data_IF_383815350193
#
_entry.id   IF_383815350193
#
_cell.length_a   1.000
_cell.length_b   1.000
_cell.length_c   1.000
_cell.angle_alpha   90.00
_cell.angle_beta   90.00
_cell.angle_gamma   90.00
#
_symmetry.space_group_name_H-M   'P 1'
#
loop_
_entity.id
_entity.type
_entity.pdbx_description
1 polymer ?
#
# COMPACT_ATOMS: atom_id res chain seq x y z
N UNK A 1 4.18 5.37 50.29
CA UNK A 1 4.22 4.40 49.18
C UNK A 1 3.57 4.65 48.27
N UNK A 2 3.75 5.76 47.05
CA UNK A 2 3.50 6.03 45.81
C UNK A 2 3.35 5.06 44.94
N UNK A 3 2.77 4.13 44.29
CA UNK A 3 2.97 3.67 43.44
C UNK A 3 2.62 4.58 42.11
N UNK A 4 3.85 3.92 41.60
CA UNK A 4 4.06 4.45 39.85
C UNK A 4 3.42 4.24 39.06
N UNK A 5 2.66 4.26 38.23
CA UNK A 5 1.93 4.13 37.30
C UNK A 5 3.44 4.10 36.42
N UNK A 6 3.72 2.87 35.36
CA UNK A 6 4.16 3.02 34.66
C UNK A 6 3.75 3.64 33.06
N UNK A 7 3.77 4.36 32.63
CA UNK A 7 3.01 5.11 31.54
C UNK A 7 3.91 4.03 30.38
N UNK A 8 3.23 3.07 29.68
CA UNK A 8 3.41 2.59 28.73
C UNK A 8 4.31 3.14 27.30
N UNK A 9 4.90 3.49 27.01
CA UNK A 9 4.94 4.11 25.87
C UNK A 9 4.37 3.99 24.67
N UNK A 10 3.59 4.97 24.58
CA UNK A 10 2.83 4.22 23.31
C UNK A 10 2.96 4.35 21.53
N UNK A 11 4.55 5.31 21.63
CA UNK A 11 5.37 5.04 20.76
C UNK A 11 6.55 4.16 20.04
N UNK A 12 6.51 2.94 21.20
CA UNK A 12 6.59 1.85 20.64
C UNK A 12 6.30 1.03 19.21
N UNK A 13 6.69 0.48 18.54
CA UNK A 13 6.06 -0.62 17.57
C UNK A 13 5.50 -1.94 17.77
N UNK A 14 4.46 -2.11 17.76
CA UNK A 14 4.10 -2.96 17.84
C UNK A 14 4.72 -4.30 17.48
N UNK A 15 4.59 -5.30 18.33
CA UNK A 15 5.54 -6.33 17.69
C UNK A 15 4.11 -7.02 16.40
N UNK A 16 5.12 -7.33 15.28
CA UNK A 16 4.48 -7.86 14.04
C UNK A 16 3.77 -9.56 14.38
N UNK A 17 2.83 -9.49 13.56
CA UNK A 17 1.95 -10.43 13.96
C UNK A 17 2.40 -11.55 13.03
N UNK A 18 2.75 -12.92 14.47
CA UNK A 18 3.47 -13.84 13.75
C UNK A 18 3.09 -14.48 12.21
N UNK A 19 4.06 -15.37 11.38
CA UNK A 19 4.02 -15.71 10.42
C UNK A 19 2.70 -17.03 10.68
N UNK A 20 1.49 -17.33 9.83
CA UNK A 20 0.78 -18.06 9.55
C UNK A 20 1.16 -18.80 8.15
N UNK A 21 0.84 -20.15 8.31
CA UNK A 21 1.39 -21.21 7.01
C UNK A 21 0.14 -21.84 6.57
N UNK A 22 0.01 -22.40 5.13
CA UNK A 22 -1.03 -23.17 4.47
C UNK A 22 0.21 -24.68 4.91
N UNK A 23 -1.09 -25.49 4.36
CA UNK A 23 -0.69 -26.87 4.54
C UNK A 23 0.67 -27.51 3.77
N UNK A 24 0.58 -26.60 2.47
CA UNK A 24 1.79 -26.66 1.24
C UNK A 24 3.03 -25.72 2.07
N UNK A 25 2.94 -25.55 3.27
CA UNK A 25 4.26 -24.30 3.72
C UNK A 25 4.58 -23.21 3.07
N UNK A 26 3.54 -22.59 2.07
CA UNK A 26 3.11 -21.10 1.84
C UNK A 26 2.47 -20.33 2.92
N UNK A 27 2.80 -19.05 2.93
CA UNK A 27 2.53 -18.17 3.91
C UNK A 27 0.75 -17.69 4.08
N UNK A 28 0.14 -17.92 4.73
CA UNK A 28 -1.35 -18.23 4.74
C UNK A 28 -1.65 -16.02 4.84
N UNK A 29 -1.53 -15.43 4.05
CA UNK A 29 -1.89 -13.86 4.12
C UNK A 29 -3.00 -13.53 4.25
N UNK A 30 -3.88 -14.55 3.89
CA UNK A 30 -5.34 -14.42 4.07
C UNK A 30 -6.13 -14.48 5.05
N UNK A 31 -5.18 -15.27 6.09
CA UNK A 31 -5.53 -15.30 7.78
C UNK A 31 -4.99 -14.87 8.67
N UNK A 32 -3.39 -14.41 8.07
CA UNK A 32 -2.25 -14.44 9.23
C UNK A 32 -2.31 -12.89 10.32
N UNK A 33 -3.95 -12.16 10.02
CA UNK A 33 -3.88 -10.77 11.18
C UNK A 33 -5.59 -11.50 11.26
N UNK A 34 -5.91 -11.35 12.78
CA UNK A 34 -7.21 -11.53 13.39
C UNK A 34 -7.90 -10.33 13.63
N UNK A 35 -6.99 -8.67 13.86
CA UNK A 35 -7.37 -7.83 14.61
C UNK A 35 -6.01 -6.93 13.66
N UNK A 36 -6.34 -6.01 13.43
CA UNK A 36 -5.34 -4.49 12.86
C UNK A 36 -5.74 -2.95 13.64
N UNK A 37 -4.71 -2.66 13.87
CA UNK A 37 -4.68 -1.53 14.66
C UNK A 37 -5.43 -0.08 13.63
N UNK A 38 -5.10 0.92 14.42
CA UNK A 38 -5.89 2.08 13.78
C UNK A 38 -4.59 2.72 13.09
N UNK A 39 -4.92 3.18 12.00
CA UNK A 39 -3.53 3.74 10.81
C UNK A 39 -2.79 4.76 11.72
N UNK A 40 -1.66 4.91 11.28
CA UNK A 40 -0.77 5.98 11.71
C UNK A 40 -1.64 7.37 11.76
N UNK A 41 -2.41 7.94 10.77
CA UNK A 41 -3.29 9.37 10.64
C UNK A 41 -3.75 9.43 11.84
N UNK A 42 -4.39 8.20 12.43
CA UNK A 42 -5.35 7.80 13.44
C UNK A 42 -4.97 7.86 14.65
N UNK A 43 -3.50 8.33 14.77
CA UNK A 43 -2.70 8.24 15.89
C UNK A 43 -1.70 7.26 16.19
N UNK A 44 -1.90 5.85 15.55
CA UNK A 44 -1.08 4.65 15.80
C UNK A 44 0.28 5.16 15.31
N UNK A 45 1.46 4.14 16.02
CA UNK A 45 2.43 4.56 15.54
C UNK A 45 2.71 3.83 14.21
N UNK A 46 3.67 4.53 12.99
CA UNK A 46 3.62 3.95 11.80
C UNK A 46 4.56 2.65 12.01
N UNK A 47 3.61 1.60 10.65
CA UNK A 47 4.31 -0.32 11.13
C UNK A 47 5.85 -0.20 11.13
N UNK A 48 6.56 0.75 10.06
CA UNK A 48 8.22 0.82 10.09
C UNK A 48 8.05 2.28 10.72
N UNK A 49 9.82 2.42 10.98
CA UNK A 49 10.52 3.81 11.18
C UNK A 49 11.61 4.33 10.34
N UNK A 50 11.35 3.25 9.18
CA UNK A 50 11.91 4.19 8.24
C UNK A 50 11.28 3.22 6.69
N UNK A 51 11.32 4.15 5.63
CA UNK A 51 10.32 4.04 4.95
C UNK A 51 11.46 2.82 3.87
N UNK A 52 10.31 2.48 3.20
CA UNK A 52 10.30 1.26 2.16
C UNK A 52 10.59 1.26 0.82
N UNK A 53 11.40 1.81 0.02
CA UNK A 53 11.35 1.87 -1.24
C UNK A 53 11.27 1.16 -2.08
N UNK A 54 11.10 0.98 -3.79
CA UNK A 54 11.37 0.65 -4.85
C UNK A 54 12.74 0.16 -5.30
N UNK A 55 13.40 -0.89 -5.60
CA UNK A 55 14.53 -1.41 -6.14
C UNK A 55 14.81 -0.71 -7.64
N UNK A 56 14.99 0.27 -7.90
CA UNK A 56 15.35 1.20 -8.99
C UNK A 56 16.83 1.33 -9.32
N UNK A 57 17.21 0.61 -10.76
CA UNK A 57 16.34 -0.05 -11.64
C UNK A 57 16.70 -1.64 -11.54
N UNK A 58 15.35 -2.00 -11.22
CA UNK A 58 15.30 -3.72 -10.70
C UNK A 58 15.65 -4.32 -12.19
N UNK A 59 16.37 -5.60 -11.96
CA UNK A 59 16.06 -6.62 -13.17
C UNK A 59 15.02 -7.22 -13.37
N UNK A 60 14.08 -7.09 -14.23
CA UNK A 60 12.78 -8.17 -14.34
C UNK A 60 13.21 -9.25 -14.45
N UNK A 61 14.30 -9.77 -15.18
CA UNK A 61 14.25 -11.30 -15.88
C UNK A 61 15.26 -11.70 -14.53
N UNK A 62 15.65 -11.11 -12.98
CA UNK A 62 15.85 -12.05 -12.53
C UNK A 62 15.06 -13.03 -12.05
N UNK A 63 15.38 -14.50 -11.63
CA UNK A 63 14.57 -15.37 -10.26
C UNK A 63 14.07 -14.75 -9.33
N UNK A 64 14.91 -14.04 -8.76
CA UNK A 64 14.56 -13.57 -7.38
C UNK A 64 13.74 -12.64 -7.30
N UNK A 65 13.78 -11.53 -8.59
CA UNK A 65 12.99 -10.79 -8.15
C UNK A 65 11.51 -10.88 -8.88
N UNK A 66 11.65 -12.22 -9.94
CA UNK A 66 10.17 -12.65 -10.01
C UNK A 66 9.76 -13.27 -8.97
N UNK A 67 10.19 -13.96 -8.14
CA UNK A 67 10.03 -14.73 -6.82
C UNK A 67 9.12 -13.88 -5.97
N UNK A 68 9.62 -12.74 -5.88
CA UNK A 68 9.33 -11.24 -4.96
C UNK A 68 8.06 -10.96 -5.12
N UNK A 69 8.39 -10.59 -6.97
CA UNK A 69 7.07 -9.85 -7.50
C UNK A 69 5.50 -10.61 -7.19
N UNK A 70 5.73 -12.18 -7.57
CA UNK A 70 4.71 -13.68 -7.45
C UNK A 70 3.86 -13.45 -6.25
N UNK A 71 5.28 -13.16 -5.05
CA UNK A 71 5.13 -13.71 -3.47
C UNK A 71 3.98 -12.35 -3.21
N UNK A 72 4.33 -11.56 -3.46
CA UNK A 72 3.37 -9.59 -3.30
C UNK A 72 1.93 -9.91 -3.95
N UNK A 73 2.41 -10.20 -4.90
CA UNK A 73 0.96 -10.23 -6.07
C UNK A 73 -0.25 -11.29 -5.17
N UNK A 74 0.35 -12.52 -4.78
CA UNK A 74 -0.22 -13.72 -3.68
C UNK A 74 -0.60 -13.17 -2.63
N UNK A 75 -0.16 -12.00 -2.11
CA UNK A 75 -0.40 -11.38 -0.57
C UNK A 75 -1.21 -10.46 -0.70
N UNK A 76 -1.27 -9.24 -1.55
CA UNK A 76 -1.87 -8.40 -1.64
C UNK A 76 -3.17 -8.83 -1.83
N UNK A 77 -3.52 -9.29 -3.62
CA UNK A 77 -4.71 -10.27 -3.68
C UNK A 77 -5.20 -11.07 -2.87
N UNK A 78 -4.64 -12.10 -2.00
CA UNK A 78 -5.26 -13.06 -0.41
C UNK A 78 -5.81 -12.12 0.38
N UNK A 79 -4.67 -10.75 0.86
CA UNK A 79 -5.43 -10.17 1.79
C UNK A 79 -6.56 -8.84 1.81
N UNK A 80 -6.62 -8.45 0.24
CA UNK A 80 -7.26 -7.33 0.34
C UNK A 80 -8.73 -7.95 -0.81
N UNK A 81 -8.37 -8.62 -1.38
CA UNK A 81 -9.11 -9.21 -2.98
C UNK A 81 -9.13 -8.29 -3.88
N UNK A 82 -8.37 -7.15 -3.93
CA UNK A 82 -7.52 -6.43 -4.86
C UNK A 82 -6.73 -7.18 -5.92
N UNK A 83 -7.42 -7.04 -7.45
CA UNK A 83 -6.32 -7.71 -8.05
C UNK A 83 -4.87 -7.14 -8.53
N UNK A 84 -3.53 -7.57 -8.48
CA UNK A 84 -2.62 -7.15 -8.20
C UNK A 84 -1.68 -7.96 -9.30
N UNK A 85 -0.58 -6.89 -9.97
CA UNK A 85 0.29 -7.12 -11.21
C UNK A 85 1.41 -6.97 -11.02
N UNK A 86 2.41 -7.32 -12.09
CA UNK A 86 3.47 -6.70 -12.10
C UNK A 86 3.95 -5.40 -12.94
N UNK A 87 4.36 -4.25 -12.61
CA UNK A 87 4.92 -3.04 -13.16
C UNK A 87 6.17 -2.74 -13.80
N UNK A 88 5.72 -1.12 -13.96
CA UNK A 88 7.36 -1.49 -14.54
C UNK A 88 8.42 -1.63 -13.20
N UNK A 89 9.68 -2.18 -13.95
CA UNK A 89 10.62 -2.71 -12.71
C UNK A 89 10.84 -1.84 -11.36
N UNK A 90 10.51 -2.93 -10.20
CA UNK A 90 10.47 -2.50 -8.91
C UNK A 90 8.92 -2.06 -8.27
N UNK A 91 8.19 -1.92 -9.57
CA UNK A 91 6.57 -1.62 -8.64
C UNK A 91 5.84 -3.21 -9.27
N UNK A 92 4.80 -3.01 -8.41
CA UNK A 92 3.66 -4.21 -8.62
C UNK A 92 2.27 -3.08 -8.83
N UNK A 93 1.62 -3.14 -9.62
CA UNK A 93 0.14 -2.59 -9.62
C UNK A 93 -0.99 -3.33 -9.21
N UNK A 94 -1.79 -2.08 -8.34
CA UNK A 94 -2.99 -2.72 -7.66
C UNK A 94 -3.99 -1.83 -8.40
N UNK A 95 -5.40 -2.94 -8.80
CA UNK A 95 -6.29 -2.15 -9.01
C UNK A 95 -7.39 -1.86 -8.26
N UNK A 96 -7.37 -0.49 -8.41
CA UNK A 96 -8.41 -0.28 -6.86
C UNK A 96 -10.13 -0.01 -7.55
N UNK A 97 -11.16 -0.27 -6.58
CA UNK A 97 -12.12 0.06 -7.41
C UNK A 97 -12.81 1.70 -7.93
N UNK A 98 -11.83 2.51 -7.84
CA UNK A 98 -11.96 3.77 -7.91
C UNK A 98 -10.44 4.48 -7.67
N UNK A 99 -10.60 6.14 -8.64
CA UNK A 99 -9.38 6.81 -7.96
C UNK A 99 -9.12 7.44 -6.73
N UNK A 100 -10.42 7.36 -5.87
CA UNK A 100 -10.55 7.88 -4.75
C UNK A 100 -9.74 6.72 -3.47
N UNK A 101 -10.03 5.57 -3.87
CA UNK A 101 -9.81 4.34 -3.34
C UNK A 101 -8.15 4.46 -3.63
N UNK A 102 -7.48 4.48 -4.60
CA UNK A 102 -6.13 4.37 -5.02
C UNK A 102 -5.75 5.72 -4.59
N UNK A 103 -6.06 7.00 -4.38
CA UNK A 103 -5.19 8.04 -3.78
C UNK A 103 -5.26 7.41 -2.32
N UNK A 104 -6.45 7.64 -1.84
CA UNK A 104 -6.21 7.28 -0.41
C UNK A 104 -5.71 6.51 0.55
N UNK A 105 -5.58 5.10 -0.43
CA UNK A 105 -4.75 4.12 0.19
C UNK A 105 -3.54 4.26 -0.04
N UNK A 106 -2.97 5.34 -1.53
CA UNK A 106 -1.66 5.55 -1.93
C UNK A 106 -1.27 6.04 -0.62
N UNK A 107 -2.04 7.50 -0.13
CA UNK A 107 -1.47 8.99 0.92
C UNK A 107 -1.38 7.73 2.36
N UNK A 108 -2.56 6.96 2.75
CA UNK A 108 -2.48 5.87 3.83
C UNK A 108 -0.90 5.21 3.90
N UNK A 109 -0.48 4.74 2.86
CA UNK A 109 0.53 3.56 2.70
C UNK A 109 2.04 4.50 2.99
N UNK A 110 2.06 5.76 2.44
CA UNK A 110 3.11 6.47 2.66
C UNK A 110 3.20 6.74 4.15
N UNK A 111 2.24 6.67 4.43
CA UNK A 111 2.39 7.40 6.36
C UNK A 111 2.97 6.51 6.92
N UNK A 112 2.78 5.22 6.66
CA UNK A 112 3.36 3.73 7.04
C UNK A 112 4.80 3.35 6.95
N UNK A 113 5.29 4.45 6.29
CA UNK A 113 6.81 4.15 5.69
C UNK A 113 6.87 3.03 4.78
N UNK A 114 6.06 2.90 3.45
CA UNK A 114 6.43 2.43 2.53
C UNK A 114 6.10 2.84 0.97
N UNK A 115 6.44 3.65 0.19
CA UNK A 115 6.58 4.63 -0.62
C UNK A 115 5.75 3.85 -1.59
N UNK A 116 4.39 4.60 -1.72
CA UNK A 116 3.81 4.67 -2.87
C UNK A 116 3.10 5.38 -3.72
N UNK A 117 2.88 5.18 -5.55
CA UNK A 117 2.57 6.48 -6.23
C UNK A 117 0.76 5.45 -6.32
N UNK A 118 0.36 6.26 -6.88
CA UNK A 118 -0.91 6.21 -7.70
C UNK A 118 -1.42 6.78 -9.40
N UNK A 119 -2.00 6.36 -10.07
CA UNK A 119 -2.76 6.74 -10.99
C UNK A 119 -3.56 6.36 -11.73
N UNK A 120 -5.21 7.31 -11.73
CA UNK A 120 -6.29 6.93 -11.88
C UNK A 120 -6.35 5.95 -10.84
N UNK A 121 -6.87 4.70 -11.17
CA UNK A 121 -7.63 3.75 -9.73
C UNK A 121 -6.66 2.66 -9.85
N UNK A 122 -5.20 3.03 -10.58
CA UNK A 122 -4.09 2.09 -10.07
C UNK A 122 -3.48 2.58 -9.21
N UNK A 123 -2.95 1.87 -7.64
CA UNK A 123 -1.72 2.00 -6.57
C UNK A 123 -0.74 1.10 -7.40
N UNK A 124 0.63 1.72 -7.29
CA UNK A 124 1.59 1.09 -7.10
C UNK A 124 2.19 1.00 -5.94
N UNK A 125 3.02 -0.23 -5.47
CA UNK A 125 3.50 -0.57 -4.40
C UNK A 125 5.19 -1.00 -4.68
N UNK A 126 6.17 -0.83 -3.70
CA UNK A 126 7.35 -1.26 -4.30
C UNK A 126 7.77 -2.77 -4.24
N UNK A 127 8.45 -2.99 -4.90
CA UNK A 127 9.67 -4.10 -5.02
C UNK A 127 10.91 -4.23 -5.17
N UNK A 128 11.16 -5.10 -4.79
CA UNK A 128 12.88 -5.37 -4.99
C UNK A 128 13.28 -6.97 -4.48
N UNK A 129 14.32 -7.33 -5.46
CA UNK A 129 15.02 -8.76 -5.31
C UNK A 129 15.38 -8.93 -4.02
N UNK A 130 16.12 -8.06 -3.12
CA UNK A 130 16.37 -8.05 -1.76
C UNK A 130 14.91 -8.11 -0.73
N UNK A 131 14.07 -8.03 -1.18
CA UNK A 131 13.01 -8.02 -0.18
C UNK A 131 13.13 -9.69 0.22
N UNK A 132 12.95 -9.47 2.10
CA UNK A 132 12.73 -11.06 2.18
C UNK A 132 10.86 -11.06 2.87
N UNK A 133 10.77 -11.92 2.31
CA UNK A 133 9.56 -12.69 3.06
C UNK A 133 8.94 -12.34 4.52
N UNK A 134 9.96 -12.25 5.67
CA UNK A 134 8.88 -11.97 6.97
C UNK A 134 9.82 -10.35 7.24
N UNK A 135 10.69 -10.00 6.30
CA UNK A 135 10.69 -8.45 6.53
C UNK A 135 9.77 -7.51 5.11
N UNK A 136 10.48 -7.32 4.11
CA UNK A 136 10.16 -6.30 3.09
C UNK A 136 8.62 -6.69 2.74
N UNK A 137 8.61 -7.73 2.38
CA UNK A 137 7.40 -8.37 1.46
C UNK A 137 6.13 -8.59 2.50
N UNK A 138 6.36 -8.81 3.66
CA UNK A 138 5.39 -9.05 4.48
C UNK A 138 4.96 -7.31 5.25
N UNK A 139 5.78 -6.49 5.01
CA UNK A 139 5.48 -5.22 5.04
C UNK A 139 4.86 -4.58 4.43
N UNK A 140 4.83 -4.62 2.78
CA UNK A 140 4.12 -4.06 1.64
C UNK A 140 2.87 -4.79 1.72
N UNK A 141 2.46 -6.34 2.74
CA UNK A 141 1.21 -6.93 2.89
C UNK A 141 0.53 -6.52 3.96
N UNK A 142 1.23 -5.99 4.83
CA UNK A 142 0.41 -5.03 6.11
C UNK A 142 0.24 -4.29 5.53
N UNK A 143 0.51 -3.09 5.35
CA UNK A 143 0.05 -1.82 4.95
C UNK A 143 -1.00 -1.65 3.49
N UNK A 144 -1.27 -2.55 3.49
CA UNK A 144 -2.37 -2.95 2.49
C UNK A 144 -3.31 -3.37 2.84
N UNK A 145 -3.01 -4.46 3.56
CA UNK A 145 -4.36 -4.94 4.48
C UNK A 145 -4.83 -3.92 5.61
N UNK A 146 -4.04 -3.88 6.03
CA UNK A 146 -4.26 -2.32 7.08
C UNK A 146 -5.39 -1.08 6.55
N UNK A 147 -4.49 -0.70 5.53
CA UNK A 147 -5.50 0.47 4.84
C UNK A 147 -6.77 0.01 3.98
N UNK A 148 -6.61 -1.27 3.16
CA UNK A 148 -7.62 -1.41 2.29
C UNK A 148 -8.85 -1.75 3.32
N UNK A 149 -8.52 -2.22 4.66
CA UNK A 149 -9.95 -3.24 5.51
C UNK A 149 -10.41 -1.38 6.28
N UNK A 150 -9.48 -0.48 6.44
CA UNK A 150 -10.32 0.62 6.86
C UNK A 150 -10.86 1.51 5.80
N UNK A 151 -10.07 1.66 4.69
CA UNK A 151 -10.84 2.06 3.81
C UNK A 151 -12.84 1.76 3.77
N UNK A 152 -12.35 0.01 3.60
CA UNK A 152 -13.58 -0.76 3.61
C UNK A 152 -14.97 -0.48 4.85
N UNK A 153 -14.27 -0.57 5.98
CA UNK A 153 -15.17 -0.58 7.37
C UNK A 153 -15.12 0.82 8.14
N UNK A 154 -14.00 1.80 7.87
CA UNK A 154 -14.05 2.82 8.81
C UNK A 154 -14.21 3.83 8.14
N UNK A 155 -13.60 3.72 6.96
CA UNK A 155 -13.94 5.41 6.59
C UNK A 155 -15.14 5.77 5.93
N UNK A 156 -15.40 6.95 6.95
CA UNK A 156 -17.47 7.79 6.36
C UNK A 156 -17.27 7.47 4.83
N UNK A 157 -18.63 7.22 4.27
CA UNK A 157 -19.23 7.65 2.98
C UNK A 157 -19.10 8.73 2.39
N UNK A 158 -18.94 10.20 3.79
CA UNK A 158 -19.01 11.40 3.04
C UNK A 158 -17.15 11.81 3.16
N UNK A 159 -16.46 11.36 3.16
CA UNK A 159 -14.80 11.26 3.15
C UNK A 159 -14.51 10.73 1.87
N UNK A 160 -15.05 9.40 1.83
CA UNK A 160 -15.42 9.11 0.17
C UNK A 160 -15.96 9.86 -0.91
N UNK A 161 -17.04 10.37 -0.67
CA UNK A 161 -17.75 11.51 -1.60
C UNK A 161 -17.08 12.62 -2.28
N UNK A 162 -16.06 12.96 -0.95
CA UNK A 162 -15.42 14.61 -1.25
C UNK A 162 -14.38 14.21 -1.90
N UNK A 163 -13.25 12.55 -1.85
CA UNK A 163 -12.50 12.71 -2.30
C UNK A 163 -12.33 12.27 -4.09
N UNK A 164 -13.79 11.59 -4.18
CA UNK A 164 -14.48 11.55 -5.58
C UNK A 164 -14.61 12.42 -6.38
N UNK A 165 -15.34 13.83 -5.55
CA UNK A 165 -14.75 15.27 -6.57
C UNK A 165 -14.21 15.41 -6.38
N UNK A 166 -13.13 15.41 -5.35
CA UNK A 166 -11.40 16.29 -5.99
C UNK A 166 -11.03 15.51 -7.02
N UNK A 167 -10.88 14.40 -6.93
CA UNK A 167 -10.14 13.52 -8.28
C UNK A 167 -11.27 13.48 -10.05
N UNK A 168 -12.64 13.74 -9.79
CA UNK A 168 -13.44 14.16 -10.86
C UNK A 168 -12.64 15.41 -11.25
N UNK A 169 -12.89 16.58 -10.47
CA UNK A 169 -12.26 18.01 -10.85
C UNK A 169 -11.20 17.93 -11.22
N UNK A 170 -9.92 17.52 -10.65
CA UNK A 170 -8.66 17.44 -10.93
C UNK A 170 -8.36 17.17 -12.73
N UNK A 171 -9.13 15.73 -13.11
CA UNK A 171 -9.64 15.04 -14.28
C UNK A 171 -9.81 16.12 -15.13
N UNK A 172 -10.91 16.91 -14.74
CA UNK A 172 -11.42 17.72 -16.04
C UNK A 172 -10.53 18.54 -16.23
N UNK A 173 -10.00 19.31 -15.16
CA UNK A 173 -8.71 20.09 -15.16
C UNK A 173 -7.69 19.70 -16.30
N UNK A 174 -7.10 19.03 -16.26
CA UNK A 174 -6.13 18.50 -17.07
C UNK A 174 -6.88 18.24 -18.55
N UNK A 175 -8.00 17.54 -19.04
CA UNK A 175 -8.59 17.87 -20.33
C UNK A 175 -8.94 19.18 -21.00
N UNK A 176 -8.99 20.10 -19.89
CA UNK A 176 -8.89 21.45 -20.49
C UNK A 176 -8.02 22.16 -21.02
N UNK A 177 -6.62 21.50 -19.91
CA UNK A 177 -5.38 21.75 -19.71
C UNK A 177 -4.91 21.50 -21.50
N UNK A 178 -4.94 20.16 -21.69
CA UNK A 178 -4.72 19.31 -23.08
C UNK A 178 -5.07 19.66 -23.75
N UNK A 179 -6.76 20.60 -24.07
CA UNK A 179 -7.25 21.23 -25.11
C UNK A 179 -6.48 22.43 -25.50
N UNK A 180 -6.39 23.60 -24.81
CA UNK A 180 -5.77 24.53 -24.42
C UNK A 180 -4.21 24.28 -25.21
N UNK A 181 -3.64 23.25 -24.98
CA UNK A 181 -2.16 23.17 -25.31
C UNK A 181 -2.24 23.45 -27.09
N UNK A 182 -1.57 24.53 -27.61
CA UNK A 182 -1.80 24.46 -29.64
C UNK A 182 -0.63 23.26 -30.05
N UNK A 183 -1.20 22.43 -31.14
CA UNK A 183 -0.52 21.85 -31.58
C UNK A 183 0.75 22.40 -32.36
N UNK A 184 2.05 22.14 -31.44
CA UNK A 184 3.46 22.53 -32.04
C UNK A 184 3.63 21.96 -33.33
N UNK A 185 3.42 22.26 -34.58
CA UNK A 185 4.02 21.88 -35.97
C UNK A 185 5.23 21.85 -36.04
N UNK A 186 5.82 20.66 -36.21
CA UNK A 186 6.96 19.90 -36.34
C UNK A 186 7.51 20.81 -37.59
N UNK A 187 8.23 21.44 -38.04
CA UNK A 187 8.74 22.29 -38.81
C UNK A 187 10.66 21.12 -39.20
#
# INVERSE_FOLDING_TARGET
MTTSYSSTDKSAPMPSAPMKYLEDGRVDWGTMWDTFCAPAWDGGPPHRGTMLYAAVPADSTSAQYQAVVAELIRGITAVSGLPAAPAEPGWIAVACASPAMAQWLGESIVLENVAARWDAATLLLPAGPHYTLGGEIKNVITVIAKSHHYWIEHLPTDVKRTLAVQNWLAQMGERVQGWLRPHATRS
#
